data_IF_244980617808
#
_entry.id   IF_244980617808
#
_cell.length_a   1.000
_cell.length_b   1.000
_cell.length_c   1.000
_cell.angle_alpha   90.00
_cell.angle_beta   90.00
_cell.angle_gamma   90.00
#
_symmetry.space_group_name_H-M   'P 1'
#
loop_
_entity.id
_entity.type
_entity.pdbx_description
1 polymer ?
#
# COMPACT_ATOMS: atom_id res chain seq x y z
N UNK A 1 -2.23 -3.46 10.78
CA UNK A 1 -2.11 -4.67 11.06
C UNK A 1 -0.87 -4.38 12.48
N UNK A 2 -0.02 -3.62 12.27
CA UNK A 2 1.02 -3.13 13.35
C UNK A 2 0.35 -3.00 14.76
N UNK A 3 -0.66 -2.74 15.08
CA UNK A 3 -0.74 -2.35 16.70
C UNK A 3 -1.21 -2.91 17.42
N UNK A 4 -0.24 -3.03 18.38
CA UNK A 4 0.12 -4.16 19.39
C UNK A 4 0.12 -5.51 18.80
N UNK A 5 0.72 -5.29 18.06
CA UNK A 5 1.21 -6.71 17.21
C UNK A 5 2.16 -7.61 18.26
N UNK A 6 2.20 -8.89 18.14
CA UNK A 6 3.41 -9.66 18.76
C UNK A 6 4.77 -9.93 18.54
N UNK A 7 5.71 -10.14 19.17
CA UNK A 7 6.97 -9.64 18.43
C UNK A 7 7.69 -8.94 18.12
N UNK A 8 7.24 -7.45 18.29
CA UNK A 8 7.48 -6.48 17.96
C UNK A 8 9.65 -6.13 17.70
N UNK A 9 10.26 -6.42 18.97
CA UNK A 9 11.11 -6.31 19.30
C UNK A 9 12.24 -7.56 18.38
N UNK A 10 11.50 -9.04 18.88
CA UNK A 10 12.16 -10.06 18.29
C UNK A 10 11.77 -10.46 16.82
N UNK A 11 10.51 -10.11 16.28
CA UNK A 11 10.09 -10.56 14.69
C UNK A 11 11.21 -9.65 14.15
N UNK A 12 11.18 -9.84 12.78
CA UNK A 12 11.01 -8.87 11.49
C UNK A 12 10.01 -8.77 10.84
N UNK A 13 9.16 -9.76 10.98
CA UNK A 13 7.49 -9.75 11.07
C UNK A 13 7.07 -9.80 12.03
N UNK A 14 6.58 -9.03 13.04
CA UNK A 14 5.04 -9.07 14.20
C UNK A 14 4.36 -9.68 13.19
N UNK A 15 3.79 -10.07 14.39
CA UNK A 15 2.63 -11.11 13.77
C UNK A 15 1.61 -10.38 14.45
N UNK A 16 0.64 -9.59 13.48
CA UNK A 16 -0.77 -9.12 13.60
C UNK A 16 -1.66 -9.45 15.13
N UNK A 17 -2.23 -8.48 15.53
CA UNK A 17 -3.11 -9.61 16.64
C UNK A 17 -4.18 -8.66 16.68
N UNK A 18 -6.00 -9.52 15.82
CA UNK A 18 -6.81 -8.75 15.48
C UNK A 18 -7.61 -8.05 16.43
N UNK A 19 -7.92 -9.07 17.80
CA UNK A 19 -8.40 -8.27 18.74
C UNK A 19 -8.57 -7.02 19.43
N UNK A 20 -7.45 -6.20 19.21
CA UNK A 20 -7.34 -4.76 19.66
C UNK A 20 -7.58 -4.22 18.57
N UNK A 21 -7.30 -3.95 17.71
CA UNK A 21 -7.65 -3.96 16.07
C UNK A 21 -8.83 -3.54 16.19
N UNK A 22 -9.57 -4.83 15.86
CA UNK A 22 -11.70 -4.66 15.93
C UNK A 22 -11.98 -4.22 16.96
N UNK A 23 -11.73 -4.07 18.49
CA UNK A 23 -12.31 -2.76 18.84
C UNK A 23 -11.98 -1.76 18.49
N UNK A 24 -10.80 -1.21 17.94
CA UNK A 24 -10.76 0.45 18.04
C UNK A 24 -11.88 0.61 16.98
N UNK A 25 -11.77 -0.30 15.80
CA UNK A 25 -12.64 -0.42 14.56
C UNK A 25 -14.43 0.10 15.35
N UNK A 26 -14.58 -1.39 15.75
CA UNK A 26 -16.29 -1.26 16.16
C UNK A 26 -16.24 0.03 17.09
N UNK A 27 -16.05 0.88 18.27
CA UNK A 27 -15.90 1.52 19.14
C UNK A 27 -16.03 2.76 18.34
N UNK A 28 -15.09 2.98 17.32
CA UNK A 28 -15.05 4.38 16.44
C UNK A 28 -16.67 3.78 15.33
N UNK A 29 -16.73 2.97 15.08
CA UNK A 29 -18.05 3.19 14.23
C UNK A 29 -19.16 2.96 15.04
N UNK A 30 -19.56 2.86 16.26
CA UNK A 30 -20.14 3.06 17.42
C UNK A 30 -21.02 4.55 17.76
N UNK A 31 -19.67 5.25 17.40
CA UNK A 31 -20.12 6.67 17.25
C UNK A 31 -20.78 7.58 16.36
N UNK A 32 -22.17 8.03 16.47
CA UNK A 32 -23.18 8.55 15.81
C UNK A 32 -22.37 9.37 15.37
N UNK A 33 -21.84 10.35 15.83
CA UNK A 33 -21.06 11.49 15.03
C UNK A 33 -19.90 11.51 14.16
N UNK A 34 -19.66 10.13 14.26
CA UNK A 34 -18.49 9.97 12.94
C UNK A 34 -19.86 9.50 11.41
N UNK A 35 -19.47 10.06 10.61
CA UNK A 35 -20.28 10.14 8.97
C UNK A 35 -18.94 9.34 8.05
N UNK A 36 -17.92 9.43 8.37
CA UNK A 36 -17.02 8.52 7.09
C UNK A 36 -15.71 8.35 8.66
N UNK A 37 -15.41 7.01 8.25
CA UNK A 37 -14.51 6.39 9.31
C UNK A 37 -13.37 5.45 7.88
N UNK A 38 -12.19 6.31 8.12
CA UNK A 38 -10.99 5.91 6.85
C UNK A 38 -9.71 5.33 7.44
N UNK A 39 -9.15 4.38 6.99
CA UNK A 39 -7.76 4.02 7.24
C UNK A 39 -6.42 5.02 6.76
N UNK A 40 -5.40 4.86 7.08
CA UNK A 40 -4.13 5.47 6.34
C UNK A 40 -3.59 4.43 5.41
N UNK A 41 -2.44 3.97 6.51
CA UNK A 41 -1.66 3.16 5.65
C UNK A 41 -1.72 1.86 6.47
N UNK A 42 -1.20 0.77 5.60
CA UNK A 42 -0.95 -0.58 5.70
C UNK A 42 0.38 -0.97 5.85
N UNK A 43 1.09 -1.97 6.15
CA UNK A 43 2.05 -2.89 6.11
C UNK A 43 2.21 -4.00 5.50
N UNK A 44 2.76 -3.89 4.14
CA UNK A 44 2.34 -4.87 2.92
C UNK A 44 3.51 -6.18 3.22
N UNK A 45 4.04 -6.29 3.66
CA UNK A 45 5.08 -7.21 4.12
C UNK A 45 4.37 -7.53 5.68
N UNK A 46 4.02 -7.40 6.70
CA UNK A 46 3.72 -7.98 7.61
C UNK A 46 1.96 -8.63 7.32
N UNK A 47 1.12 -8.16 6.07
CA UNK A 47 0.08 -9.14 5.89
C UNK A 47 0.74 -10.36 5.13
N UNK A 48 1.55 -10.09 4.00
CA UNK A 48 2.36 -11.09 3.30
C UNK A 48 2.71 -12.33 4.22
N UNK A 49 3.65 -11.51 4.98
CA UNK A 49 4.03 -12.59 5.91
C UNK A 49 2.90 -13.51 6.76
N UNK A 50 1.91 -12.66 7.19
CA UNK A 50 0.82 -13.60 8.30
C UNK A 50 -0.62 -13.31 7.77
N UNK A 51 -0.89 -14.00 6.81
CA UNK A 51 -2.07 -14.13 5.99
C UNK A 51 -3.15 -14.05 6.92
N UNK A 52 -3.56 -15.07 7.97
CA UNK A 52 -4.13 -15.83 8.82
C UNK A 52 -4.99 -14.88 9.76
N UNK A 53 -3.93 -14.12 10.52
CA UNK A 53 -4.53 -13.38 11.51
C UNK A 53 -4.67 -11.65 10.49
N UNK A 54 -4.39 -11.66 9.16
CA UNK A 54 -4.39 -10.61 8.33
C UNK A 54 -5.91 -10.92 7.58
N UNK A 55 -6.83 -11.85 7.86
CA UNK A 55 -7.80 -12.11 6.90
C UNK A 55 -9.22 -11.74 8.11
N UNK A 56 -8.62 -11.85 9.39
CA UNK A 56 -10.07 -11.50 10.36
C UNK A 56 -9.79 -9.61 10.15
N UNK A 57 -8.50 -8.98 10.60
CA UNK A 57 -8.54 -7.94 10.29
C UNK A 57 -9.00 -7.26 9.27
N UNK A 58 -8.77 -7.45 7.55
CA UNK A 58 -9.40 -7.18 6.76
C UNK A 58 -11.19 -7.09 6.89
N UNK A 59 -11.34 -8.59 6.99
CA UNK A 59 -12.94 -8.19 7.22
C UNK A 59 -13.47 -7.36 8.13
N UNK A 60 -12.49 -7.05 9.17
CA UNK A 60 -13.06 -5.79 9.75
C UNK A 60 -13.06 -4.44 9.78
N UNK A 61 -12.05 -4.04 8.91
CA UNK A 61 -11.67 -3.25 8.00
C UNK A 61 -13.06 -3.25 6.50
N UNK A 62 -13.19 -3.81 6.12
CA UNK A 62 -14.38 -4.04 5.10
C UNK A 62 -15.95 -3.77 5.74
N UNK A 63 -16.04 -4.30 6.94
CA UNK A 63 -17.34 -4.24 7.38
C UNK A 63 -17.36 -3.03 8.16
N UNK A 64 -16.39 -2.28 8.62
CA UNK A 64 -16.64 -0.70 9.39
C UNK A 64 -15.94 0.36 8.96
N UNK A 65 -15.65 0.53 7.44
CA UNK A 65 -14.97 1.50 7.10
C UNK A 65 -15.99 1.65 5.98
N UNK A 66 -15.72 3.34 5.59
CA UNK A 66 -16.68 3.51 4.87
C UNK A 66 -16.23 3.33 3.20
N UNK A 67 -17.70 3.25 2.70
CA UNK A 67 -17.35 2.87 1.15
C UNK A 67 -16.21 3.63 0.27
N UNK A 68 -15.19 3.17 -0.16
CA UNK A 68 -13.91 3.31 -1.35
C UNK A 68 -13.23 3.75 -0.36
N UNK A 69 -12.77 3.28 1.17
CA UNK A 69 -11.52 3.46 2.01
C UNK A 69 -10.06 3.16 1.02
N UNK A 70 -9.33 3.15 1.13
CA UNK A 70 -8.24 3.31 0.42
C UNK A 70 -6.99 2.24 1.64
N UNK A 71 -6.45 1.74 1.82
CA UNK A 71 -4.97 0.70 2.57
C UNK A 71 -4.10 1.49 2.09
N UNK A 72 -3.54 2.19 2.60
CA UNK A 72 -2.04 2.53 0.71
C UNK A 72 -0.60 1.93 1.92
N UNK A 73 -0.19 1.09 0.82
CA UNK A 73 1.25 0.68 1.12
C UNK A 73 2.08 0.99 0.69
N UNK A 74 3.41 1.28 1.29
CA UNK A 74 4.41 1.61 0.78
C UNK A 74 5.30 -0.08 0.45
N UNK A 75 5.68 0.86 -0.72
CA UNK A 75 7.25 -0.33 -1.21
C UNK A 75 8.20 0.81 -1.44
N UNK A 76 7.87 2.18 -1.95
CA UNK A 76 9.51 3.02 -2.58
C UNK A 76 9.68 2.74 -3.68
N UNK A 77 10.29 1.88 -4.09
CA UNK A 77 10.78 1.16 -4.99
C UNK A 77 10.98 0.08 -5.40
N UNK A 78 10.26 -0.47 -6.86
CA UNK A 78 10.31 -1.97 -7.07
C UNK A 78 12.16 -2.33 -7.35
N UNK A 79 13.00 -1.28 -7.70
CA UNK A 79 14.38 -1.27 -7.90
C UNK A 79 15.20 -2.01 -6.47
N UNK A 80 15.52 -3.48 -6.58
CA UNK A 80 16.03 -4.26 -5.44
C UNK A 80 17.34 -3.67 -5.00
N UNK A 81 18.11 -3.03 -5.83
CA UNK A 81 19.30 -1.90 -5.46
C UNK A 81 18.95 -0.82 -4.52
N UNK A 82 17.92 -0.01 -4.91
CA UNK A 82 17.09 0.87 -4.12
C UNK A 82 16.51 0.45 -2.74
N UNK A 83 16.39 -0.63 -2.98
CA UNK A 83 15.82 -1.49 -1.43
C UNK A 83 16.65 -1.56 -0.19
N UNK A 84 18.19 -2.54 -0.88
CA UNK A 84 19.43 -2.69 0.00
C UNK A 84 19.81 -1.38 0.83
N UNK A 85 20.17 -0.08 -0.62
CA UNK A 85 20.82 0.65 -0.08
C UNK A 85 19.95 1.86 0.69
N UNK A 86 18.42 1.35 1.46
CA UNK A 86 17.74 2.56 2.22
C UNK A 86 17.07 1.92 3.15
N UNK A 87 17.44 0.26 2.99
CA UNK A 87 16.38 -0.52 4.24
C UNK A 87 15.11 -1.09 3.96
N UNK A 88 14.53 -0.60 2.86
CA UNK A 88 13.47 -0.84 2.55
C UNK A 88 12.31 -2.00 3.18
N UNK A 89 11.77 -2.01 3.90
CA UNK A 89 10.91 -3.72 4.37
C UNK A 89 9.94 -4.36 3.62
N UNK A 90 9.73 -3.64 2.30
CA UNK A 90 8.40 -4.36 1.77
C UNK A 90 9.50 -4.81 -0.07
N UNK A 91 8.99 -5.89 -0.16
CA UNK A 91 9.48 -6.45 -1.78
C UNK A 91 8.34 -6.13 -2.87
N UNK A 92 8.41 -6.65 -3.94
CA UNK A 92 7.34 -6.51 -4.74
C UNK A 92 6.39 -7.75 -4.90
N UNK A 93 6.83 -8.82 -4.51
CA UNK A 93 6.77 -9.87 -4.07
C UNK A 93 5.77 -10.20 -3.51
N UNK A 94 6.45 -9.68 -1.92
CA UNK A 94 5.01 -9.28 -0.80
C UNK A 94 4.18 -8.26 -0.96
N UNK A 95 4.70 -6.82 -1.42
CA UNK A 95 3.45 -6.30 -2.10
C UNK A 95 2.29 -7.03 -3.12
N UNK A 96 2.47 -7.94 -4.00
CA UNK A 96 1.57 -8.24 -5.01
C UNK A 96 0.61 -9.04 -3.96
N UNK A 97 1.00 -10.19 -3.05
CA UNK A 97 -0.10 -10.77 -2.06
C UNK A 97 -0.39 -9.69 -1.27
N UNK A 98 -0.42 -8.60 -0.90
CA UNK A 98 -0.71 -7.99 -0.18
C UNK A 98 -1.90 -7.27 -0.47
N UNK A 99 -1.46 -6.68 -1.88
CA UNK A 99 -2.89 -6.26 -2.65
C UNK A 99 -3.49 -7.49 -2.94
N UNK A 100 -3.15 -8.45 -3.66
CA UNK A 100 -4.29 -9.38 -4.13
C UNK A 100 -5.29 -10.02 -2.72
N UNK A 101 -4.32 -10.08 -1.41
CA UNK A 101 -5.34 -10.00 -0.16
C UNK A 101 -6.04 -9.17 0.28
N UNK A 102 -5.68 -7.70 -0.35
CA UNK A 102 -7.10 -6.65 0.13
C UNK A 102 -8.26 -6.98 -1.13
N UNK A 103 -7.37 -7.39 -2.16
CA UNK A 103 -8.85 -7.45 -3.23
C UNK A 103 -9.62 -8.34 -3.09
N UNK A 104 -9.11 -9.68 -2.07
CA UNK A 104 -10.02 -10.58 -2.19
C UNK A 104 -11.45 -10.79 -0.98
N UNK A 105 -10.74 -9.68 -0.51
CA UNK A 105 -11.98 -9.37 0.50
C UNK A 105 -12.71 -7.61 0.39
N UNK A 106 -11.83 -6.67 -0.30
CA UNK A 106 -12.67 -5.40 -0.40
C UNK A 106 -13.03 -4.77 -1.66
N UNK A 107 -12.79 -5.65 -2.64
CA UNK A 107 -13.70 -5.30 -4.12
C UNK A 107 -14.79 -5.52 -4.23
N UNK A 108 -15.75 -5.96 -2.69
CA UNK A 108 -17.13 -6.03 -2.51
C UNK A 108 -17.94 -4.42 -3.01
N UNK A 109 -18.40 -4.46 -3.51
CA UNK A 109 -19.41 -2.75 -3.40
C UNK A 109 -20.02 -2.74 -2.39
N UNK A 110 -19.77 -1.62 -2.03
CA UNK A 110 -20.73 -0.99 -0.86
C UNK A 110 -21.66 -0.47 -1.29
N UNK A 111 -23.04 0.42 -0.21
CA UNK A 111 -24.16 1.12 -0.75
C UNK A 111 -23.74 2.09 -1.70
N UNK A 112 -22.85 2.51 -1.92
CA UNK A 112 -22.53 4.08 -2.54
C UNK A 112 -21.99 3.26 -4.14
N UNK A 113 -21.83 1.85 -4.21
CA UNK A 113 -20.94 1.53 -5.68
C UNK A 113 -20.26 1.62 -5.72
N UNK A 114 -19.28 2.21 -4.88
CA UNK A 114 -17.63 1.60 -4.85
C UNK A 114 -17.15 0.51 -4.20
N UNK A 115 -16.01 -0.17 -4.70
CA UNK A 115 -15.32 -1.00 -3.68
C UNK A 115 -14.70 -0.50 -2.47
N UNK A 116 -15.54 -1.18 -1.04
CA UNK A 116 -15.91 -0.84 0.03
C UNK A 116 -13.89 -0.23 0.58
N UNK A 117 -12.69 -1.53 0.23
CA UNK A 117 -11.65 -1.07 0.76
C UNK A 117 -10.89 -1.67 -0.79
N UNK A 118 -9.40 -0.76 -1.25
CA UNK A 118 -8.71 -1.39 -2.36
C UNK A 118 -7.13 -0.41 -1.43
N UNK A 119 -6.26 -1.61 -2.22
CA UNK A 119 -5.01 -0.94 -1.90
C UNK A 119 -4.66 0.28 -2.59
N UNK A 120 -3.98 1.30 -1.86
CA UNK A 120 -3.27 2.46 -2.88
C UNK A 120 -1.56 2.19 -3.12
N UNK A 121 -0.63 2.88 -3.32
CA UNK A 121 0.61 2.42 -3.77
C UNK A 121 1.49 3.71 -3.79
N UNK A 122 2.58 3.49 -2.60
CA UNK A 122 3.48 5.12 -2.51
C UNK A 122 4.78 4.29 -3.21
N UNK A 123 5.35 5.51 -3.78
CA UNK A 123 6.67 5.75 -4.38
C UNK A 123 7.69 6.86 -3.89
N UNK A 124 8.48 6.62 -3.40
CA UNK A 124 9.34 7.51 -3.16
C UNK A 124 10.63 8.04 -4.93
N UNK A 125 10.91 8.90 -4.81
CA UNK A 125 11.87 9.14 -5.62
C UNK A 125 12.66 10.16 -5.27
N UNK A 126 14.09 9.60 -5.26
CA UNK A 126 14.93 10.90 -4.78
C UNK A 126 15.45 9.53 -3.72
N UNK A 127 15.72 8.27 -3.29
CA UNK A 127 16.41 7.48 -2.81
C UNK A 127 17.70 7.10 -2.93
N UNK A 128 18.12 6.56 -1.85
CA UNK A 128 20.13 6.61 -2.17
C UNK A 128 20.02 4.87 -3.40
N UNK A 129 21.06 5.21 -4.50
CA UNK A 129 21.30 4.17 -5.46
C UNK A 129 20.27 4.39 -6.63
N UNK A 130 19.22 5.54 -6.65
CA UNK A 130 17.99 5.65 -7.70
C UNK A 130 18.62 5.95 -9.10
N UNK A 131 18.21 4.82 -9.79
CA UNK A 131 18.31 5.79 -11.17
C UNK A 131 17.15 5.70 -12.18
N UNK A 132 17.50 5.77 -13.57
CA UNK A 132 16.60 6.04 -14.46
C UNK A 132 16.01 4.36 -14.48
N UNK A 133 16.68 3.31 -14.24
CA UNK A 133 16.30 1.72 -14.35
C UNK A 133 15.62 1.22 -13.03
N UNK A 134 15.48 2.45 -12.31
CA UNK A 134 14.46 2.05 -10.94
C UNK A 134 12.79 2.47 -11.32
N UNK A 135 12.92 3.91 -12.44
CA UNK A 135 11.31 4.30 -12.70
C UNK A 135 11.00 3.02 -13.57
N UNK A 136 11.59 2.70 -14.18
CA UNK A 136 11.48 1.73 -15.63
C UNK A 136 11.01 0.18 -14.95
N UNK A 137 11.49 0.04 -13.83
CA UNK A 137 10.75 -1.15 -12.85
C UNK A 137 9.65 -0.95 -12.50
N UNK A 138 9.67 0.19 -11.31
CA UNK A 138 8.59 0.59 -11.10
C UNK A 138 7.42 0.66 -12.00
N UNK A 139 7.51 0.95 -12.97
CA UNK A 139 6.50 0.98 -13.99
C UNK A 139 6.24 -0.58 -14.46
N UNK A 140 7.24 -1.16 -14.73
CA UNK A 140 7.27 -2.97 -15.10
C UNK A 140 6.21 -3.45 -14.00
N UNK A 141 6.60 -3.22 -12.63
CA UNK A 141 5.81 -3.43 -11.45
C UNK A 141 4.30 -3.23 -11.65
N UNK A 142 3.70 -1.86 -12.28
CA UNK A 142 2.42 -1.27 -12.37
C UNK A 142 2.00 -1.92 -13.58
N UNK A 143 2.41 -2.06 -14.45
CA UNK A 143 2.23 -3.34 -15.69
C UNK A 143 1.67 -4.23 -15.16
N UNK A 144 2.57 -5.11 -14.63
CA UNK A 144 2.33 -6.53 -14.13
C UNK A 144 1.13 -6.85 -13.20
N UNK A 145 1.11 -5.83 -12.22
CA UNK A 145 -0.32 -5.84 -11.35
C UNK A 145 -1.49 -5.54 -11.85
N UNK A 146 -1.55 -4.83 -13.57
CA UNK A 146 -2.38 -4.66 -14.22
C UNK A 146 -2.86 -6.06 -14.77
N UNK A 147 -2.01 -6.45 -15.32
CA UNK A 147 -2.08 -7.86 -16.73
C UNK A 147 -2.72 -9.13 -15.23
N UNK A 148 -2.06 -9.27 -14.15
CA UNK A 148 -2.42 -10.03 -13.22
C UNK A 148 -4.35 -9.40 -12.39
N UNK A 149 -4.61 -8.73 -13.34
CA UNK A 149 -5.90 -8.00 -12.65
C UNK A 149 -6.28 -7.84 -11.16
N UNK A 150 -4.56 -7.13 -10.64
CA UNK A 150 -4.86 -6.45 -9.17
C UNK A 150 -5.08 -5.24 -9.51
N UNK A 151 -6.46 -4.53 -8.47
CA UNK A 151 -6.88 -3.36 -8.40
C UNK A 151 -6.04 -2.65 -7.47
N UNK A 152 -6.14 -1.33 -7.68
CA UNK A 152 -5.20 -0.28 -6.94
C UNK A 152 -6.12 1.33 -7.14
N UNK A 153 -6.66 1.50 -5.91
CA UNK A 153 -7.09 2.65 -5.86
C UNK A 153 -6.98 4.43 -6.18
N UNK A 154 -5.31 4.33 -5.83
CA UNK A 154 -4.75 5.51 -6.43
C UNK A 154 -3.19 4.75 -5.76
N UNK A 155 -2.16 5.80 -7.22
CA UNK A 155 -0.61 5.59 -6.92
C UNK A 155 -0.02 6.84 -6.47
N UNK A 156 0.56 6.96 -5.26
CA UNK A 156 1.15 8.51 -4.72
C UNK A 156 2.40 8.12 -5.08
N UNK A 157 3.36 9.19 -5.53
CA UNK A 157 4.90 9.36 -6.11
C UNK A 157 5.40 10.86 -5.36
N UNK A 158 5.93 10.31 -3.98
CA UNK A 158 6.10 11.34 -3.56
C UNK A 158 7.92 11.93 -4.23
N UNK A 159 8.27 13.13 -3.28
CA UNK A 159 9.62 13.13 -3.70
C UNK A 159 10.50 13.48 -2.50
N UNK A 160 11.70 12.92 -2.19
CA UNK A 160 12.55 13.33 -1.22
C UNK A 160 13.73 14.17 -1.47
N UNK A 161 13.88 15.13 -1.11
CA UNK A 161 15.36 16.42 -0.91
C UNK A 161 15.67 16.58 0.66
N UNK A 162 17.09 16.46 -0.13
CA UNK A 162 18.03 17.09 1.47
C UNK A 162 19.52 16.59 1.26
N UNK A 163 20.40 16.94 2.08
CA UNK A 163 21.45 16.41 2.54
C UNK A 163 21.35 15.01 2.24
N UNK A 164 22.17 13.91 2.09
CA UNK A 164 22.02 12.06 1.99
C UNK A 164 20.80 11.70 0.89
N UNK A 165 20.57 12.45 0.40
CA UNK A 165 19.29 11.99 -0.80
C UNK A 165 20.26 12.39 -1.83
N UNK A 166 19.60 11.12 -2.63
CA UNK A 166 20.45 11.62 -4.17
C UNK A 166 19.58 12.41 -4.99
N UNK A 167 20.33 13.44 -5.67
CA UNK A 167 19.49 14.05 -6.87
C UNK A 167 19.10 13.36 -8.29
N UNK A 168 17.70 13.61 -8.41
CA UNK A 168 16.95 13.18 -9.58
C UNK A 168 16.87 13.92 -10.82
N UNK A 169 17.10 12.97 -11.74
CA UNK A 169 16.72 13.55 -12.68
C UNK A 169 15.23 14.32 -13.27
N UNK A 170 15.12 15.41 -13.15
CA UNK A 170 13.88 16.23 -13.32
C UNK A 170 12.95 15.89 -14.19
N UNK A 171 13.91 15.51 -15.72
CA UNK A 171 13.26 15.32 -16.89
C UNK A 171 12.76 13.64 -16.22
N UNK A 172 13.72 12.67 -16.20
CA UNK A 172 13.19 11.38 -15.67
C UNK A 172 11.96 10.99 -14.55
N UNK A 173 11.95 11.82 -13.72
CA UNK A 173 11.43 11.92 -12.73
C UNK A 173 9.71 12.23 -13.06
N UNK A 174 9.72 13.54 -14.04
CA UNK A 174 8.62 14.15 -14.57
C UNK A 174 8.14 12.96 -15.74
N UNK A 175 8.65 12.51 -16.57
CA UNK A 175 8.40 11.30 -17.37
C UNK A 175 8.20 10.34 -16.26
N UNK A 176 8.22 9.63 -15.22
CA UNK A 176 7.78 8.89 -14.75
C UNK A 176 6.20 9.25 -14.21
N UNK A 177 6.11 10.07 -13.74
CA UNK A 177 5.08 10.59 -12.96
C UNK A 177 3.80 10.85 -13.85
N UNK A 178 4.55 11.25 -15.66
CA UNK A 178 3.50 11.72 -16.85
C UNK A 178 2.76 10.07 -17.07
N UNK A 179 3.82 8.98 -17.12
CA UNK A 179 3.93 7.94 -17.39
C UNK A 179 2.32 6.67 -16.47
N UNK A 180 2.97 7.37 -15.41
CA UNK A 180 1.85 6.58 -14.30
C UNK A 180 0.60 7.41 -14.43
N UNK A 181 0.83 8.55 -14.80
CA UNK A 181 -0.73 8.97 -14.82
C UNK A 181 -1.48 8.88 -15.58
N UNK A 182 -0.76 8.90 -16.86
CA UNK A 182 -1.39 8.58 -18.39
C UNK A 182 -1.94 7.25 -18.39
N UNK A 183 -1.01 6.68 -18.46
CA UNK A 183 -0.95 4.93 -18.60
C UNK A 183 -1.62 4.00 -17.83
N UNK A 184 -1.81 4.48 -16.51
CA UNK A 184 -2.03 3.43 -15.43
C UNK A 184 -3.46 4.44 -14.61
N UNK A 185 -3.35 5.65 -14.16
CA UNK A 185 -4.34 6.26 -13.21
C UNK A 185 -5.90 6.54 -14.19
N UNK A 186 -5.21 6.89 -15.18
CA UNK A 186 -6.53 7.25 -16.00
C UNK A 186 -7.51 6.27 -16.29
N UNK A 187 -6.98 5.03 -16.91
CA UNK A 187 -7.09 3.79 -17.57
C UNK A 187 -8.09 3.17 -16.36
N UNK A 188 -7.69 3.43 -14.90
CA UNK A 188 -8.32 3.45 -13.72
C UNK A 188 -9.53 3.93 -13.22
N UNK A 189 -9.55 4.72 -13.67
CA UNK A 189 -11.36 5.75 -13.33
C UNK A 189 -12.21 5.47 -14.47
#
# INVERSE_FOLDING_TARGET
YTYRAEGVRELEYPIPNPEPINKVLYGAREDDRLDILHVDNGNPSIIAENIEPSIEITKCLVENLSDGAVLSFGLESADPHVHEMNWLNCDPGQLKIAIKHINDFGRVKGERGLPKLLPGLNFIAGLNGETKKSYDMNLSLLDDLRSEGLWLRRINIRQVEGQGFQKISKNDFRNFKKKVREEIDKPLL
#
